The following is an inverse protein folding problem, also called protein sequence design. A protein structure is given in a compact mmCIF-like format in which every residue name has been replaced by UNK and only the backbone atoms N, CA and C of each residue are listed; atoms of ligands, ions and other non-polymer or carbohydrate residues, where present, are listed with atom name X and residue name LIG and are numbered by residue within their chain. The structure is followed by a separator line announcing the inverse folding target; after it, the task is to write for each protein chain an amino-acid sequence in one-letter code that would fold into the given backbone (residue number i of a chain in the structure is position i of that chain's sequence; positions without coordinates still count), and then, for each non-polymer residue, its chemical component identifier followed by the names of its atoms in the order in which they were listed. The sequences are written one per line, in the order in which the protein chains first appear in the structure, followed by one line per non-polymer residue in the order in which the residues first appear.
data_IF_474832263472
#
_entry.id   IF_474832263472
#
_cell.length_a   1.000
_cell.length_b   1.000
_cell.length_c   1.000
_cell.angle_alpha   90.00
_cell.angle_beta   90.00
_cell.angle_gamma   90.00
#
_symmetry.space_group_name_H-M   'P 1'
#
loop_
_entity.id
_entity.type
_entity.pdbx_description
1 polymer ?
#
# COMPACT_ATOMS: atom_id res chain seq x y z
N UNK A 1 -41.11 -23.47 -17.52
CA UNK A 1 -42.60 -23.05 -16.51
C UNK A 1 -41.67 -21.79 -15.97
N UNK A 2 -41.35 -20.80 -16.64
CA UNK A 2 -40.89 -19.60 -15.85
C UNK A 2 -42.26 -18.76 -14.73
N UNK A 3 -42.26 -19.63 -13.33
CA UNK A 3 -43.22 -18.65 -12.50
C UNK A 3 -42.85 -17.08 -12.55
N UNK A 4 -43.25 -16.00 -12.89
CA UNK A 4 -42.97 -14.51 -12.80
C UNK A 4 -43.13 -14.44 -11.55
N UNK A 5 -41.69 -13.94 -10.91
CA UNK A 5 -42.00 -13.38 -9.48
C UNK A 5 -43.10 -12.50 -9.12
N UNK A 6 -43.92 -12.65 -7.94
CA UNK A 6 -45.17 -11.72 -7.37
C UNK A 6 -44.41 -10.74 -7.26
N UNK A 7 -44.71 -9.13 -7.61
CA UNK A 7 -44.20 -8.15 -7.13
C UNK A 7 -43.64 -7.79 -5.79
N UNK A 8 -44.67 -8.06 -4.72
CA UNK A 8 -44.31 -8.51 -3.69
C UNK A 8 -43.03 -9.41 -3.33
N UNK A 9 -43.00 -10.41 -3.91
CA UNK A 9 -41.65 -10.84 -3.60
C UNK A 9 -40.65 -10.38 -4.28
N UNK A 10 -40.67 -9.59 -4.97
CA UNK A 10 -39.68 -8.48 -6.03
C UNK A 10 -38.95 -7.94 -4.84
N UNK A 11 -40.44 -7.11 -3.75
CA UNK A 11 -40.19 -5.60 -2.90
C UNK A 11 -39.34 -6.71 -1.69
N UNK A 12 -39.77 -7.59 -1.23
CA UNK A 12 -39.33 -8.07 -0.30
C UNK A 12 -37.31 -8.50 -0.34
N UNK A 13 -37.35 -9.26 -1.74
CA UNK A 13 -36.11 -9.62 -2.11
C UNK A 13 -34.86 -8.32 -2.16
N UNK A 14 -35.74 -7.07 -2.89
CA UNK A 14 -35.00 -6.14 -2.75
C UNK A 14 -34.77 -5.64 -1.54
N UNK A 15 -35.76 -4.72 -0.23
CA UNK A 15 -35.67 -4.62 1.07
C UNK A 15 -34.43 -5.43 1.62
N UNK A 16 -34.14 -7.06 1.77
CA UNK A 16 -33.36 -8.17 2.70
C UNK A 16 -32.09 -7.68 1.68
N UNK A 17 -32.12 -7.48 0.01
CA UNK A 17 -30.56 -7.22 -0.32
C UNK A 17 -29.93 -5.88 -0.13
N UNK A 18 -31.17 -4.92 0.12
CA UNK A 18 -30.52 -3.84 0.59
C UNK A 18 -30.73 -3.92 2.26
N UNK A 19 -30.79 -4.71 3.05
CA UNK A 19 -30.05 -4.45 4.22
C UNK A 19 -29.18 -5.03 4.43
N UNK A 20 -28.98 -6.23 4.21
CA UNK A 20 -27.80 -7.17 3.61
C UNK A 20 -26.36 -6.41 2.70
N UNK A 21 -26.65 -5.20 2.26
CA UNK A 21 -25.84 -4.69 1.31
C UNK A 21 -25.33 -3.44 2.75
N UNK A 22 -26.27 -3.17 3.48
CA UNK A 22 -25.97 -2.14 4.39
C UNK A 22 -25.43 -2.58 5.80
N UNK A 23 -25.89 -3.65 6.24
CA UNK A 23 -25.08 -4.87 7.04
C UNK A 23 -23.35 -4.88 6.61
N UNK A 24 -23.46 -5.29 5.93
CA UNK A 24 -21.79 -5.26 5.09
C UNK A 24 -21.36 -3.78 5.49
N UNK A 25 -21.56 -2.84 4.56
CA UNK A 25 -21.05 -1.87 4.91
C UNK A 25 -20.23 -1.62 6.43
N UNK A 26 -22.00 -1.14 6.98
CA UNK A 26 -21.44 -1.27 8.74
C UNK A 26 -20.15 -2.64 9.06
N UNK A 27 -20.09 -3.27 8.52
CA UNK A 27 -19.14 -4.14 9.40
C UNK A 27 -17.42 -3.89 8.35
N UNK A 28 -17.77 -3.25 7.17
CA UNK A 28 -16.30 -2.66 6.99
C UNK A 28 -16.57 -1.13 7.40
N UNK A 29 -16.91 -0.47 8.02
CA UNK A 29 -16.92 0.66 8.50
C UNK A 29 -16.00 0.11 9.92
N UNK A 30 -16.68 -0.88 10.79
CA UNK A 30 -16.37 -1.39 12.19
C UNK A 30 -15.22 -2.07 11.87
N UNK A 31 -15.06 -2.44 10.96
CA UNK A 31 -13.26 -3.86 11.12
C UNK A 31 -12.36 -3.09 10.24
N UNK A 32 -12.72 -2.49 9.06
CA UNK A 32 -11.77 -2.23 7.62
C UNK A 32 -12.42 -3.33 6.67
N UNK A 33 -12.46 -2.42 5.32
CA UNK A 33 -12.44 -2.52 4.13
C UNK A 33 -11.62 -3.61 3.36
N UNK A 34 -12.04 -4.81 3.11
CA UNK A 34 -11.58 -6.10 3.10
C UNK A 34 -10.58 -5.93 1.31
N UNK A 35 -9.39 -5.97 1.44
CA UNK A 35 -8.00 -5.67 0.23
C UNK A 35 -8.95 -6.52 -1.19
N UNK A 36 -8.95 -5.22 -2.07
CA UNK A 36 -9.36 -5.76 -3.02
C UNK A 36 -11.22 -5.12 -3.10
N UNK A 37 -11.79 -4.98 -2.25
CA UNK A 37 -13.32 -4.62 -2.07
C UNK A 37 -13.43 -3.20 -2.76
N UNK A 38 -14.48 -3.59 -3.78
CA UNK A 38 -15.24 -1.94 -3.95
C UNK A 38 -16.42 -1.78 -3.39
N UNK A 39 -16.06 -0.80 -2.76
CA UNK A 39 -17.31 0.38 -2.12
C UNK A 39 -17.92 1.03 -3.06
N UNK A 40 -19.10 0.40 -3.02
CA UNK A 40 -20.54 1.38 -3.65
C UNK A 40 -20.28 2.98 -3.23
N UNK A 41 -19.77 4.27 -3.59
CA UNK A 41 -19.93 5.40 -2.91
C UNK A 41 -21.05 6.37 -3.24
N UNK A 42 -22.30 5.84 -4.32
CA UNK A 42 -22.98 6.35 -4.87
C UNK A 42 -24.12 5.46 -4.64
N UNK A 43 -25.44 6.00 -4.15
CA UNK A 43 -26.83 5.45 -4.14
C UNK A 43 -27.00 4.46 -5.80
N UNK A 44 -26.58 5.12 -7.13
CA UNK A 44 -26.35 4.55 -7.79
C UNK A 44 -25.77 2.87 -8.18
N UNK A 45 -24.30 3.19 -7.56
CA UNK A 45 -23.75 1.98 -6.93
C UNK A 45 -24.08 1.31 -6.18
N UNK A 46 -24.67 1.49 -5.23
CA UNK A 46 -25.44 0.68 -4.12
C UNK A 46 -26.47 -0.22 -5.17
N UNK A 47 -27.17 0.34 -5.87
CA UNK A 47 -28.34 -0.16 -7.01
C UNK A 47 -27.61 -1.58 -7.62
N UNK A 48 -26.40 -0.98 -8.29
CA UNK A 48 -25.53 -2.06 -8.91
C UNK A 48 -24.64 -3.03 -8.85
N UNK A 49 -24.86 -2.72 -6.89
CA UNK A 49 -23.80 -3.29 -6.29
C UNK A 49 -24.41 -4.93 -6.08
N UNK A 50 -23.49 -5.79 -6.24
CA UNK A 50 -24.23 -7.05 -5.93
C UNK A 50 -23.10 -7.79 -4.45
N UNK A 51 -22.82 -6.92 -3.99
CA UNK A 51 -22.01 -7.44 -2.83
C UNK A 51 -20.69 -8.00 -2.65
N UNK A 52 -20.09 -8.05 -2.12
CA UNK A 52 -18.23 -8.79 -2.20
C UNK A 52 -18.54 -10.14 -2.82
N UNK A 53 -19.43 -10.87 -2.98
CA UNK A 53 -19.74 -12.23 -3.88
C UNK A 53 -20.67 -11.99 -4.75
N UNK A 54 -20.94 -10.60 -5.45
CA UNK A 54 -21.85 -10.75 -6.26
C UNK A 54 -23.49 -11.30 -6.53
N UNK A 55 -23.68 -11.70 -5.81
CA UNK A 55 -24.57 -12.50 -5.08
C UNK A 55 -26.57 -11.69 -4.27
N UNK A 56 -25.87 -10.67 -4.13
CA UNK A 56 -27.45 -9.59 -3.75
C UNK A 56 -27.91 -9.09 -4.68
N UNK A 57 -29.17 -9.29 -4.51
CA UNK A 57 -30.37 -8.67 -5.63
C UNK A 57 -30.14 -7.13 -6.18
N UNK A 58 -29.75 -6.72 -7.24
CA UNK A 58 -29.92 -5.40 -8.09
C UNK A 58 -30.80 -5.01 -7.80
N UNK A 59 -31.54 -3.49 -7.80
CA UNK A 59 -32.46 -2.70 -8.34
C UNK A 59 -32.56 -1.57 -8.91
N UNK A 60 -33.30 -1.23 -9.74
CA UNK A 60 -33.34 -0.15 -10.76
C UNK A 60 -34.29 1.17 -9.84
N UNK A 61 -35.40 0.82 -9.13
CA UNK A 61 -36.37 1.93 -8.43
C UNK A 61 -35.18 2.70 -7.62
N UNK A 62 -34.94 4.03 -8.03
CA UNK A 62 -34.28 5.13 -6.83
C UNK A 62 -35.05 5.41 -6.23
N UNK A 63 -36.40 5.27 -5.60
CA UNK A 63 -37.08 5.65 -4.39
C UNK A 63 -36.92 4.69 -3.46
N UNK A 64 -36.54 3.50 -3.70
CA UNK A 64 -35.78 2.93 -2.61
C UNK A 64 -34.73 3.32 -1.99
N UNK A 65 -34.25 3.58 -2.24
CA UNK A 65 -32.49 4.36 -1.50
C UNK A 65 -32.81 6.00 -1.40
N UNK A 66 -33.81 6.59 -1.89
CA UNK A 66 -33.85 8.43 -2.19
C UNK A 66 -33.72 8.68 -0.67
N UNK A 67 -32.56 9.66 0.11
CA UNK A 67 -32.19 10.06 0.68
C UNK A 67 -33.57 10.87 1.50
N UNK A 68 -34.06 10.92 2.44
CA UNK A 68 -35.05 11.97 3.48
C UNK A 68 -36.62 11.26 2.27
N UNK A 69 -36.36 10.86 1.34
CA UNK A 69 -38.37 10.80 1.02
C UNK A 69 -38.35 9.01 0.55
N UNK A 70 -37.15 8.66 0.36
CA UNK A 70 -37.32 7.09 -0.25
C UNK A 70 -38.29 5.90 0.84
N UNK A 71 -38.09 4.65 0.39
CA UNK A 71 -39.25 3.95 1.16
C UNK A 71 -38.66 3.39 2.13
N UNK A 72 -37.11 3.44 2.83
CA UNK A 72 -36.37 3.04 3.16
C UNK A 72 -35.41 4.17 3.68
N UNK A 73 -35.96 5.07 4.85
CA UNK A 73 -35.23 6.02 4.69
C UNK A 73 -34.26 5.99 5.81
N UNK A 74 -34.56 4.83 6.96
CA UNK A 74 -33.61 4.59 7.80
C UNK A 74 -32.07 3.57 7.43
N UNK A 75 -32.47 2.96 6.33
CA UNK A 75 -31.49 2.22 5.73
C UNK A 75 -30.50 2.96 4.76
N UNK A 76 -31.27 3.86 4.09
CA UNK A 76 -30.34 5.00 3.80
C UNK A 76 -29.50 5.72 4.20
N UNK A 77 -29.51 6.27 5.58
CA UNK A 77 -28.95 6.89 6.63
C UNK A 77 -28.04 5.82 6.75
N UNK A 78 -28.31 5.18 7.57
CA UNK A 78 -27.28 4.10 7.70
C UNK A 78 -26.45 3.77 6.82
N UNK A 79 -26.33 3.49 5.66
CA UNK A 79 -25.62 3.38 4.17
C UNK A 79 -25.06 4.91 4.68
N UNK A 80 -25.83 5.68 4.50
CA UNK A 80 -24.26 6.89 4.03
C UNK A 80 -23.88 7.65 5.39
N UNK A 81 -24.07 6.56 6.71
CA UNK A 81 -23.35 6.39 7.89
C UNK A 81 -22.20 5.87 7.74
N UNK A 82 -22.27 4.70 7.45
CA UNK A 82 -21.26 3.67 7.00
C UNK A 82 -20.15 4.05 5.82
N UNK A 83 -20.72 4.86 4.91
CA UNK A 83 -19.71 5.35 3.74
C UNK A 83 -19.04 6.29 4.43
N UNK A 84 -19.13 7.16 5.90
CA UNK A 84 -18.56 8.16 6.00
C UNK A 84 -17.71 7.87 7.41
N UNK A 85 -18.09 6.49 7.71
CA UNK A 85 -17.15 6.13 8.57
C UNK A 85 -15.90 5.45 8.37
N UNK A 86 -16.44 4.29 7.12
CA UNK A 86 -15.45 3.91 6.27
C UNK A 86 -14.20 5.20 5.09
N UNK A 87 -14.71 5.99 5.18
CA UNK A 87 -13.52 6.47 4.46
C UNK A 87 -13.18 8.17 5.65
N UNK A 88 -13.41 8.12 6.86
CA UNK A 88 -12.96 8.44 8.04
C UNK A 88 -11.88 7.29 8.69
N UNK A 89 -12.10 6.56 8.49
CA UNK A 89 -11.17 5.19 8.55
C UNK A 89 -10.13 5.43 7.68
N UNK A 90 -10.32 5.24 6.30
CA UNK A 90 -9.88 5.19 5.24
C UNK A 90 -8.42 6.36 5.27
N UNK A 91 -8.98 7.65 5.58
CA UNK A 91 -7.68 8.46 5.82
C UNK A 91 -6.85 8.52 7.23
N UNK A 92 -7.56 7.87 7.87
CA UNK A 92 -6.66 8.21 9.19
C UNK A 92 -5.38 6.81 8.98
N UNK A 93 -6.28 5.84 8.27
CA UNK A 93 -5.11 4.80 8.03
C UNK A 93 -4.11 5.27 7.28
N UNK A 94 -4.06 6.17 5.91
CA UNK A 94 -3.65 6.40 5.03
C UNK A 94 -2.42 7.93 5.48
N UNK A 95 -2.84 8.45 6.69
CA UNK A 95 -2.21 9.04 7.26
C UNK A 95 -0.80 8.51 7.84
N UNK A 96 -1.61 7.56 9.07
CA UNK A 96 -0.38 6.82 9.72
C UNK A 96 0.68 6.06 8.64
N UNK A 97 -0.06 5.41 7.55
CA UNK A 97 1.33 4.75 6.92
C UNK A 97 2.18 6.19 6.01
N UNK A 98 1.46 7.03 5.75
CA UNK A 98 2.47 8.12 5.60
C UNK A 98 3.58 8.65 6.12
N UNK A 99 3.26 9.13 7.49
CA UNK A 99 4.13 9.09 8.59
C UNK A 99 5.14 7.79 9.27
N UNK A 100 4.50 6.78 8.71
CA UNK A 100 5.27 5.67 8.75
C UNK A 100 6.91 5.61 7.57
N UNK A 101 6.13 5.60 6.50
CA UNK A 101 7.34 5.78 5.62
C UNK A 101 8.19 7.15 5.14
N UNK A 102 7.97 8.17 5.77
CA UNK A 102 8.40 9.39 5.90
C UNK A 102 9.57 8.76 7.01
N UNK A 103 9.27 8.48 7.82
CA UNK A 103 9.99 7.69 9.08
C UNK A 103 11.03 6.76 8.55
N UNK A 104 10.54 5.91 7.68
CA UNK A 104 11.42 4.76 7.19
C UNK A 104 12.45 5.41 6.09
N UNK A 105 12.31 6.70 5.19
CA UNK A 105 13.05 7.45 4.22
C UNK A 105 14.26 8.08 5.13
N UNK A 106 13.50 8.95 6.26
CA UNK A 106 14.45 9.75 6.96
C UNK A 106 15.56 8.56 7.66
N UNK A 107 15.52 7.74 8.31
CA UNK A 107 16.22 6.65 8.11
C UNK A 107 17.65 6.12 7.18
N UNK A 108 16.54 5.36 5.66
CA UNK A 108 17.31 5.28 4.92
C UNK A 108 18.59 6.67 4.27
N UNK A 109 17.75 7.58 4.58
CA UNK A 109 18.97 8.56 4.31
C UNK A 109 19.89 8.73 4.58
N UNK A 110 19.47 8.97 6.29
CA UNK A 110 20.85 8.71 7.51
C UNK A 110 21.86 7.38 7.12
N UNK A 111 21.21 6.37 6.90
CA UNK A 111 22.31 5.52 6.32
C UNK A 111 23.05 5.58 4.64
N UNK A 112 22.41 6.02 4.18
CA UNK A 112 23.11 6.43 2.93
C UNK A 112 24.28 7.51 2.92
N UNK A 113 23.62 8.14 3.94
CA UNK A 113 24.80 9.49 4.43
C UNK A 113 26.15 9.13 4.93
N UNK A 114 26.07 7.92 5.95
CA UNK A 114 26.45 7.37 6.87
C UNK A 114 27.37 6.26 5.44
N UNK A 115 27.01 5.83 4.56
CA UNK A 115 27.86 5.15 3.78
C UNK A 115 28.25 5.40 3.06
N UNK A 116 28.28 6.88 2.64
CA UNK A 116 29.07 7.65 1.37
C UNK A 116 29.91 8.03 2.31
N UNK A 117 30.23 8.53 3.62
CA UNK A 117 31.03 8.59 4.62
C UNK A 117 31.90 8.12 4.82
N UNK A 118 31.62 6.99 4.86
CA UNK A 118 32.64 5.83 4.87
C UNK A 118 33.06 5.49 3.55
N UNK A 119 32.53 5.14 2.56
CA UNK A 119 33.26 4.64 1.04
C UNK A 119 34.77 6.15 1.21
N UNK A 120 33.87 7.61 1.25
CA UNK A 120 35.36 8.50 0.97
C UNK A 120 36.15 8.37 2.10
N UNK A 121 35.72 8.22 3.03
CA UNK A 121 36.93 7.95 3.95
C UNK A 121 38.13 6.53 3.47
N UNK A 122 37.50 5.84 3.48
CA UNK A 122 38.06 3.77 2.73
C UNK A 122 38.90 4.57 1.21
N UNK A 123 38.17 5.38 0.07
CA UNK A 123 38.74 5.77 -0.47
C UNK A 123 40.11 6.70 -0.41
N UNK A 124 39.99 7.72 0.37
CA UNK A 124 41.49 8.74 1.08
C UNK A 124 42.58 7.07 1.63
N UNK A 125 41.79 6.40 2.28
CA UNK A 125 43.22 5.76 3.25
C UNK A 125 43.62 4.68 1.68
N UNK A 126 42.88 4.47 0.91
CA UNK A 126 43.32 3.68 -0.65
C UNK A 126 44.62 4.53 -1.28
N UNK A 127 43.98 5.87 -1.61
CA UNK A 127 44.92 6.60 -1.81
C UNK A 127 46.61 7.01 -1.26
N UNK A 128 45.98 7.41 0.21
CA UNK A 128 47.25 7.46 1.20
C UNK A 128 48.51 6.45 1.00
N UNK A 129 47.77 5.05 0.91
CA UNK A 129 48.38 3.94 1.33
C UNK A 129 49.40 3.56 -0.30
N UNK A 130 48.59 3.87 -1.21
CA UNK A 130 49.11 3.63 -3.21
C UNK A 130 50.25 4.82 -3.00
N UNK A 131 50.05 6.41 -2.39
CA UNK A 131 51.23 7.27 -2.45
C UNK A 131 52.08 6.87 -1.54
N UNK A 132 52.14 5.66 -0.60
CA UNK A 132 53.19 5.66 -0.05
C UNK A 132 53.57 4.24 -0.31
N UNK A 133 52.95 3.34 -0.97
CA UNK A 133 53.75 2.44 -1.63
C UNK A 133 54.43 3.08 -2.85
N UNK A 134 54.62 3.89 -3.77
CA UNK A 134 55.12 4.43 -4.61
C UNK A 134 56.42 5.19 -3.96
N UNK A 135 56.00 5.85 -3.00
CA UNK A 135 57.46 6.47 -2.28
C UNK A 135 58.26 5.41 -1.84
N UNK A 136 58.22 4.32 -1.71
CA UNK A 136 58.98 3.27 -0.90
C UNK A 136 59.60 2.46 -1.98
N UNK A 137 58.66 2.21 -3.17
CA UNK A 137 59.10 2.00 -4.28
C UNK A 137 60.61 2.56 -4.66
N UNK A 138 60.35 3.66 -5.22
CA UNK A 138 60.99 5.08 -5.34
C UNK A 138 62.47 5.27 -4.49
N UNK A 139 62.23 4.98 -3.24
CA UNK A 139 63.21 4.60 -2.32
C UNK A 139 64.39 3.28 -2.27
N UNK A 140 63.38 2.22 -2.75
CA UNK A 140 63.98 0.95 -2.87
C UNK A 140 64.76 0.84 -4.35
N UNK A 141 64.35 1.71 -5.21
CA UNK A 141 64.93 1.68 -6.67
C UNK A 141 66.36 2.55 -6.32
N UNK A 142 65.93 3.53 -5.57
CA UNK A 142 67.04 4.48 -5.67
C UNK A 142 68.52 3.94 -4.27
N UNK A 143 67.93 3.09 -3.55
CA UNK A 143 69.16 2.15 -2.61
C UNK A 143 69.38 1.08 -3.56
N UNK A 144 68.77 0.63 -4.99
CA UNK A 144 69.26 -0.58 -5.37
C UNK A 144 68.80 -1.90 -4.94
N UNK A 145 67.64 -1.75 -3.91
CA UNK A 145 67.12 -2.56 -3.15
C UNK A 145 66.22 -3.44 -4.12
N UNK A 146 65.82 -4.78 -4.61
CA UNK A 146 64.84 -5.47 -5.05
C UNK A 146 63.37 -5.17 -4.69
N UNK A 147 62.61 -4.50 -5.58
CA UNK A 147 61.05 -4.49 -5.24
C UNK A 147 60.17 -5.01 -5.75
N UNK A 148 59.36 -5.82 -4.75
CA UNK A 148 58.56 -7.04 -5.44
C UNK A 148 57.39 -6.39 -6.16
N UNK A 149 57.21 -7.16 -7.07
CA UNK A 149 56.14 -7.40 -8.28
C UNK A 149 55.48 -7.06 -7.87
N UNK A 150 54.66 -6.51 -8.64
CA UNK A 150 53.25 -5.72 -8.23
C UNK A 150 52.09 -7.10 -7.95
N UNK A 151 51.40 -7.41 -6.96
CA UNK A 151 50.57 -8.47 -6.45
C UNK A 151 49.46 -8.23 -7.52
N UNK A 152 49.41 -8.92 -8.75
CA UNK A 152 48.30 -9.27 -8.93
C UNK A 152 46.77 -10.04 -8.19
N UNK A 153 46.07 -8.79 -8.66
CA UNK A 153 44.76 -8.67 -7.91
C UNK A 153 44.52 -9.88 -8.55
N UNK A 154 44.20 -11.36 -7.52
CA UNK A 154 44.02 -12.78 -7.10
C UNK A 154 42.19 -12.35 -7.48
N UNK A 155 41.59 -12.11 -8.49
CA UNK A 155 40.16 -12.54 -8.73
C UNK A 155 39.77 -13.34 -7.60
N UNK A 156 38.94 -13.41 -6.52
CA UNK A 156 38.31 -14.19 -5.81
C UNK A 156 37.03 -14.02 -6.58
N UNK A 157 36.71 -14.89 -7.84
CA UNK A 157 35.79 -15.96 -7.94
C UNK A 157 34.80 -16.73 -6.95
N UNK A 158 33.91 -16.42 -6.27
CA UNK A 158 32.77 -17.15 -6.03
C UNK A 158 32.79 -17.44 -4.65
N UNK A 159 32.19 -17.44 -3.88
CA UNK A 159 30.89 -18.58 -3.38
C UNK A 159 29.94 -17.71 -2.54
N UNK A 160 28.49 -17.52 -3.43
CA UNK A 160 27.31 -18.48 -3.08
C UNK A 160 26.79 -18.31 -2.43
#
# INVERSE_FOLDING_TARGET
MSRSESPEEKQRRVLEAFRAKVEILEGWAAEGVPEGSEIPKTHAALRRWGGPDGTLAQWSDPLIDRPNVGKYPDLTERYQQALRNIELRLRKSKRGRLGDLEAALAVLRRENDALRAQNASLIGLLDQRERRIVLLEDLARAHKLPVPPPVAATSSKSHR
#
